data_IF_267145600502
#
_entry.id   IF_267145600502
#
_cell.length_a   1.000
_cell.length_b   1.000
_cell.length_c   1.000
_cell.angle_alpha   90.00
_cell.angle_beta   90.00
_cell.angle_gamma   90.00
#
_symmetry.space_group_name_H-M   'P 1'
#
loop_
_entity.id
_entity.type
_entity.pdbx_description
1 polymer ?
#
# COMPACT_ATOMS: atom_id res chain seq x y z
N UNK A 1 -36.28 -12.23 10.96
CA UNK A 1 -34.98 -12.07 10.41
C UNK A 1 -34.70 -12.87 9.12
N UNK A 2 -35.00 -11.90 8.56
CA UNK A 2 -34.58 -12.37 6.27
C UNK A 2 -33.45 -13.19 6.80
N UNK A 3 -33.09 -14.40 6.75
CA UNK A 3 -31.75 -15.01 6.02
C UNK A 3 -31.34 -14.58 4.60
N UNK A 4 -30.20 -13.68 4.85
CA UNK A 4 -29.74 -13.09 3.69
C UNK A 4 -28.93 -14.30 2.65
N UNK A 5 -29.43 -14.00 1.82
CA UNK A 5 -29.37 -15.45 0.62
C UNK A 5 -27.26 -15.47 0.45
N UNK A 6 -26.70 -16.48 0.73
CA UNK A 6 -25.46 -16.86 0.59
C UNK A 6 -24.97 -17.27 -0.61
N UNK A 7 -23.91 -17.13 -1.48
CA UNK A 7 -23.96 -17.59 -2.63
C UNK A 7 -22.24 -18.04 -2.63
N UNK A 8 -22.10 -19.23 -3.48
CA UNK A 8 -20.46 -19.90 -3.28
C UNK A 8 -20.04 -18.54 -4.85
N UNK A 9 -18.55 -18.26 -4.48
CA UNK A 9 -17.74 -18.03 -5.44
C UNK A 9 -16.29 -18.90 -5.45
N UNK A 10 -16.51 -19.45 -7.01
CA UNK A 10 -15.23 -20.20 -6.55
C UNK A 10 -14.24 -20.06 -7.82
N UNK A 11 -12.48 -19.68 -7.36
CA UNK A 11 -11.59 -18.72 -8.21
C UNK A 11 -11.16 -19.97 -8.66
N UNK A 12 -10.74 -19.43 -9.93
CA UNK A 12 -9.97 -20.81 -11.10
C UNK A 12 -8.65 -19.59 -11.37
N UNK A 13 -7.49 -20.57 -11.69
CA UNK A 13 -7.03 -21.84 -11.52
C UNK A 13 -6.54 -22.57 -10.03
N UNK A 14 -6.81 -21.45 -8.88
CA UNK A 14 -6.16 -21.98 -7.87
C UNK A 14 -7.47 -22.65 -7.15
N UNK A 15 -8.46 -23.45 -7.64
CA UNK A 15 -9.09 -23.87 -6.79
C UNK A 15 -9.87 -23.67 -5.43
N UNK A 16 -9.81 -22.36 -4.96
CA UNK A 16 -10.21 -21.59 -3.73
C UNK A 16 -12.01 -21.41 -3.89
N UNK A 17 -12.51 -21.91 -2.58
CA UNK A 17 -14.17 -21.54 -3.19
C UNK A 17 -14.24 -20.98 -1.53
N UNK A 18 -15.30 -19.73 -1.34
CA UNK A 18 -15.87 -19.02 -0.17
C UNK A 18 -17.14 -18.41 -0.19
N UNK A 19 -18.13 -17.99 0.54
CA UNK A 19 -19.37 -17.90 0.73
C UNK A 19 -19.41 -16.25 0.83
N UNK A 20 -20.24 -15.74 -0.09
CA UNK A 20 -20.90 -13.86 -0.46
C UNK A 20 -21.91 -14.15 0.02
N UNK A 21 -22.50 -12.89 1.17
CA UNK A 21 -23.65 -12.62 1.39
C UNK A 21 -24.13 -11.67 0.36
N UNK A 22 -25.43 -11.50 0.51
CA UNK A 22 -25.83 -10.71 -0.15
C UNK A 22 -26.09 -8.81 0.09
N UNK A 23 -25.81 -8.51 -0.88
CA UNK A 23 -25.44 -6.95 -0.68
C UNK A 23 -23.60 -6.36 -0.74
N UNK A 24 -22.78 -8.01 -0.24
CA UNK A 24 -21.24 -7.60 -0.18
C UNK A 24 -20.49 -7.69 -1.62
N UNK A 25 -19.67 -7.40 -1.56
CA UNK A 25 -18.91 -7.24 -2.91
C UNK A 25 -18.36 -8.78 -2.92
N UNK A 26 -17.63 -9.13 -4.18
CA UNK A 26 -16.60 -10.64 -3.78
C UNK A 26 -15.12 -10.48 -3.08
N UNK A 27 -15.13 -8.95 -3.01
CA UNK A 27 -13.62 -8.68 -2.45
C UNK A 27 -13.99 -8.66 -0.86
N UNK A 28 -14.98 -7.85 -0.95
CA UNK A 28 -15.47 -7.76 0.87
C UNK A 28 -15.56 -9.42 1.32
N UNK A 29 -15.96 -9.99 0.75
CA UNK A 29 -16.46 -11.57 1.00
C UNK A 29 -14.78 -12.11 1.41
N UNK A 30 -13.80 -12.06 0.24
CA UNK A 30 -12.75 -12.84 0.22
C UNK A 30 -12.32 -11.46 1.43
N UNK A 31 -12.13 -10.52 1.58
CA UNK A 31 -11.58 -9.69 3.07
C UNK A 31 -11.83 -10.65 4.90
N UNK A 32 -13.09 -10.67 4.52
CA UNK A 32 -13.83 -11.24 5.84
C UNK A 32 -13.41 -12.80 6.05
N UNK A 33 -13.48 -13.28 4.88
CA UNK A 33 -12.69 -14.95 5.20
C UNK A 33 -11.10 -15.25 5.02
N UNK A 34 -10.61 -13.87 5.29
CA UNK A 34 -9.00 -14.05 5.21
C UNK A 34 -8.57 -14.95 4.06
N UNK A 35 -8.97 -14.56 2.64
CA UNK A 35 -8.65 -14.79 1.29
C UNK A 35 -8.09 -13.80 0.61
N UNK A 36 -6.80 -13.08 0.54
CA UNK A 36 -6.04 -12.11 -0.14
C UNK A 36 -6.40 -12.32 -1.75
N UNK A 37 -7.13 -11.44 -2.27
CA UNK A 37 -7.14 -11.32 -4.07
C UNK A 37 -6.26 -10.16 -4.11
N UNK A 38 -5.61 -10.15 -5.29
CA UNK A 38 -5.70 -8.81 -5.88
C UNK A 38 -5.87 -7.61 -5.69
N UNK A 39 -5.50 -6.87 -5.46
CA UNK A 39 -6.31 -5.68 -5.35
C UNK A 39 -5.11 -4.06 -5.09
N UNK A 40 -5.99 -2.85 -5.67
CA UNK A 40 -5.34 -1.28 -4.85
C UNK A 40 -6.59 -0.55 -4.47
N UNK A 41 -7.42 0.35 -5.15
CA UNK A 41 -8.16 1.51 -4.46
C UNK A 41 -9.35 0.87 -4.33
N UNK A 42 -9.66 -0.33 -4.08
CA UNK A 42 -11.10 -1.06 -4.16
C UNK A 42 -12.30 0.07 -4.25
N UNK A 43 -12.13 0.56 -5.05
CA UNK A 43 -12.90 1.65 -5.39
C UNK A 43 -13.27 1.68 -6.90
N UNK A 44 -13.45 0.49 -7.71
CA UNK A 44 -13.20 0.63 -8.94
C UNK A 44 -12.41 1.26 -9.62
N UNK A 45 -11.42 1.82 -9.88
CA UNK A 45 -10.51 3.07 -10.09
C UNK A 45 -9.01 2.01 -10.77
N UNK A 46 -8.33 1.52 -10.23
CA UNK A 46 -6.93 1.21 -10.82
C UNK A 46 -7.39 -0.34 -11.65
N UNK A 47 -8.02 -1.11 -11.38
CA UNK A 47 -8.44 -2.39 -12.45
C UNK A 47 -7.18 -3.31 -11.63
N UNK A 48 -6.62 -3.37 -10.95
CA UNK A 48 -5.80 -4.26 -10.16
C UNK A 48 -6.38 -5.53 -9.50
N UNK A 49 -8.13 -5.37 -9.18
CA UNK A 49 -8.91 -6.30 -8.57
C UNK A 49 -9.60 -6.93 -9.87
N UNK A 50 -9.23 -6.64 -11.26
CA UNK A 50 -9.79 -7.28 -12.56
C UNK A 50 -9.59 -8.95 -12.76
N UNK A 51 -10.99 -9.81 -13.23
CA UNK A 51 -11.15 -11.17 -13.35
C UNK A 51 -11.86 -11.24 -14.37
N UNK A 52 -12.28 -12.51 -14.74
CA UNK A 52 -13.10 -13.04 -15.31
C UNK A 52 -14.42 -13.80 -15.01
N UNK A 53 -15.14 -14.02 -15.39
CA UNK A 53 -16.65 -14.18 -15.04
C UNK A 53 -16.98 -15.23 -16.00
N UNK A 54 -16.56 -16.45 -15.49
CA UNK A 54 -16.65 -17.97 -16.29
C UNK A 54 -18.14 -18.37 -16.25
N UNK A 55 -19.15 -18.17 -14.74
CA UNK A 55 -20.58 -18.46 -14.82
C UNK A 55 -21.21 -18.07 -13.77
N UNK A 56 -22.46 -18.02 -13.59
CA UNK A 56 -23.38 -17.03 -12.94
C UNK A 56 -23.81 -16.30 -12.95
N UNK A 57 -24.50 -15.22 -12.36
CA UNK A 57 -25.34 -14.36 -11.99
C UNK A 57 -24.87 -13.01 -11.38
N UNK A 58 -23.91 -11.48 -12.16
CA UNK A 58 -23.71 -10.95 -11.17
C UNK A 58 -24.04 -9.41 -11.76
N UNK A 59 -23.83 -8.33 -10.77
CA UNK A 59 -24.03 -6.96 -11.13
C UNK A 59 -22.95 -6.19 -10.38
N UNK A 60 -22.61 -5.58 -11.31
CA UNK A 60 -21.50 -4.51 -11.23
C UNK A 60 -21.51 -3.17 -10.55
N UNK A 61 -21.56 -2.78 -9.51
CA UNK A 61 -21.66 -1.63 -9.11
C UNK A 61 -20.70 -0.43 -9.77
N UNK A 62 -21.06 0.99 -9.24
CA UNK A 62 -20.52 1.64 -9.88
C UNK A 62 -18.60 2.02 -9.85
N UNK A 63 -18.56 2.08 -11.45
CA UNK A 63 -16.33 1.75 -11.56
C UNK A 63 -16.65 3.06 -12.71
N UNK A 64 -15.08 3.05 -12.83
CA UNK A 64 -14.46 3.77 -13.83
C UNK A 64 -14.52 3.02 -15.11
N UNK A 65 -14.72 3.75 -16.47
CA UNK A 65 -14.72 2.67 -17.45
C UNK A 65 -12.79 3.17 -17.35
N UNK A 66 -11.86 3.40 -17.24
CA UNK A 66 -10.37 3.16 -16.84
C UNK A 66 -10.12 1.90 -16.79
N UNK A 67 -10.65 1.83 -15.89
CA UNK A 67 -10.51 0.45 -14.68
C UNK A 67 -11.31 -0.89 -15.39
N UNK A 68 -11.97 -1.10 -16.01
CA UNK A 68 -12.82 -1.82 -16.75
C UNK A 68 -13.69 -0.56 -17.62
N UNK A 69 -13.27 -1.11 -19.26
CA UNK A 69 -13.87 -0.62 -20.56
C UNK A 69 -15.04 -1.68 -20.97
N UNK A 70 -15.97 -0.83 -21.55
CA UNK A 70 -17.03 -1.56 -22.45
C UNK A 70 -16.73 -2.86 -23.21
N UNK A 71 -15.56 -3.19 -23.95
CA UNK A 71 -15.38 -3.89 -24.74
C UNK A 71 -14.53 -5.01 -23.49
N UNK A 72 -14.08 -4.52 -22.97
CA UNK A 72 -13.53 -5.56 -21.52
C UNK A 72 -14.88 -6.56 -20.71
N UNK A 73 -16.50 -5.46 -20.90
CA UNK A 73 -17.03 -6.05 -19.88
C UNK A 73 -17.86 -6.81 -21.20
N UNK A 74 -18.22 -7.13 -22.04
CA UNK A 74 -18.47 -7.32 -22.98
C UNK A 74 -17.62 -8.90 -23.45
N UNK A 75 -16.32 -9.13 -23.08
CA UNK A 75 -16.18 -10.43 -22.84
C UNK A 75 -16.10 -10.80 -21.39
N UNK A 76 -16.58 -10.12 -20.77
CA UNK A 76 -17.02 -11.09 -19.25
C UNK A 76 -16.32 -10.94 -18.16
N UNK A 77 -15.11 -9.43 -18.43
CA UNK A 77 -14.46 -9.57 -17.30
C UNK A 77 -15.10 -8.05 -16.87
N UNK A 78 -14.48 -8.31 -15.13
CA UNK A 78 -15.31 -7.51 -14.19
C UNK A 78 -14.19 -7.29 -12.99
N UNK A 79 -14.61 -6.50 -12.08
CA UNK A 79 -13.69 -5.89 -11.15
C UNK A 79 -14.32 -6.33 -9.72
N UNK A 80 -13.52 -7.14 -9.11
CA UNK A 80 -13.88 -7.88 -8.04
C UNK A 80 -14.59 -7.18 -6.69
N UNK A 81 -13.93 -6.19 -6.58
CA UNK A 81 -14.62 -5.11 -5.28
C UNK A 81 -15.05 -4.52 -6.17
N UNK A 82 -16.35 -4.36 -7.10
CA UNK A 82 -17.35 -3.76 -7.45
C UNK A 82 -18.49 -4.98 -7.97
N UNK A 83 -18.16 -6.11 -7.84
CA UNK A 83 -18.93 -7.64 -8.22
C UNK A 83 -19.85 -7.67 -7.05
N UNK A 84 -21.20 -7.76 -7.33
CA UNK A 84 -22.31 -8.03 -6.49
C UNK A 84 -22.65 -9.76 -7.07
N UNK A 85 -22.71 -10.80 -6.27
CA UNK A 85 -23.21 -11.89 -6.71
C UNK A 85 -24.46 -12.26 -6.16
N UNK A 86 -25.53 -12.30 -7.21
CA UNK A 86 -26.89 -13.03 -7.73
C UNK A 86 -27.20 -14.44 -7.62
N UNK A 87 -25.95 -15.27 -7.71
CA UNK A 87 -26.26 -17.15 -7.50
C UNK A 87 -24.91 -17.46 -7.29
N UNK A 88 -24.31 -18.80 -7.63
CA UNK A 88 -22.99 -19.31 -7.30
C UNK A 88 -22.28 -18.90 -8.59
N UNK A 89 -21.32 -18.37 -8.15
CA UNK A 89 -20.86 -17.87 -9.47
C UNK A 89 -19.20 -18.49 -9.26
N UNK A 90 -18.02 -18.57 -10.74
CA UNK A 90 -16.89 -18.96 -11.16
C UNK A 90 -16.36 -17.73 -11.96
N UNK A 91 -15.26 -18.00 -11.17
CA UNK A 91 -14.24 -16.47 -11.42
C UNK A 91 -13.06 -17.33 -11.81
N UNK A 92 -12.25 -16.49 -13.32
CA UNK A 92 -10.74 -16.75 -13.43
C UNK A 92 -10.04 -15.71 -12.91
N UNK A 93 -9.17 -15.87 -11.75
CA UNK A 93 -8.34 -14.66 -11.98
C UNK A 93 -7.46 -14.65 -12.79
N UNK A 94 -7.20 -13.07 -13.15
CA UNK A 94 -6.43 -12.72 -14.40
C UNK A 94 -4.87 -12.84 -14.05
N UNK A 95 -4.64 -12.64 -12.49
CA UNK A 95 -3.48 -12.01 -11.55
C UNK A 95 -3.47 -12.77 -10.44
N UNK A 96 -3.13 -13.87 -9.81
CA UNK A 96 -2.50 -13.85 -8.13
C UNK A 96 -1.28 -14.37 -7.87
N UNK A 97 -1.33 -14.33 -6.99
CA UNK A 97 -0.45 -14.43 -5.54
C UNK A 97 -0.39 -15.36 -5.16
N UNK A 98 0.20 -17.10 -4.89
CA UNK A 98 0.69 -17.96 -4.29
C UNK A 98 0.77 -17.90 -2.77
N UNK A 99 2.32 -17.28 -2.43
CA UNK A 99 2.35 -16.41 -0.91
C UNK A 99 1.29 -15.90 -0.64
N UNK A 100 0.56 -15.14 -1.25
CA UNK A 100 -0.48 -13.75 -0.63
C UNK A 100 -1.60 -14.75 -0.42
N UNK A 101 -2.06 -15.67 -0.98
CA UNK A 101 -3.24 -16.18 -0.40
C UNK A 101 -3.13 -16.87 0.32
N UNK A 102 -1.70 -17.71 0.83
CA UNK A 102 -0.97 -18.68 1.79
C UNK A 102 -1.10 -17.75 3.09
N UNK A 103 -0.62 -16.46 2.95
CA UNK A 103 -0.31 -15.54 4.53
C UNK A 103 -1.76 -14.63 4.64
N UNK A 104 -2.58 -14.64 4.11
CA UNK A 104 -3.85 -14.23 4.35
C UNK A 104 -4.01 -13.80 5.93
N UNK A 105 -4.34 -12.50 6.15
CA UNK A 105 -4.95 -11.78 7.57
C UNK A 105 -6.32 -11.37 7.76
N UNK A 106 -7.51 -12.14 8.04
CA UNK A 106 -9.11 -11.51 7.74
C UNK A 106 -9.16 -10.16 8.63
N UNK A 107 -9.87 -9.45 7.38
CA UNK A 107 -9.65 -7.96 7.81
C UNK A 107 -10.88 -7.95 8.57
N UNK A 108 -10.61 -6.86 9.73
CA UNK A 108 -11.52 -6.80 10.97
C UNK A 108 -11.30 -5.13 11.83
N UNK A 109 -12.60 -5.01 12.32
CA UNK A 109 -12.79 -3.44 12.46
C UNK A 109 -12.19 -3.24 14.32
N UNK A 110 -11.46 -2.34 14.58
CA UNK A 110 -11.01 -1.62 15.87
C UNK A 110 -11.38 -0.50 16.27
N UNK A 111 -11.35 -0.48 17.32
CA UNK A 111 -12.27 0.89 18.01
C UNK A 111 -10.43 1.65 18.41
N UNK A 112 -10.27 2.54 17.97
CA UNK A 112 -9.30 3.28 17.77
C UNK A 112 -9.24 4.71 18.32
N UNK A 113 -8.04 5.51 19.20
CA UNK A 113 -8.10 6.52 19.83
C UNK A 113 -6.85 7.04 19.23
N UNK A 114 -6.60 8.71 19.09
CA UNK A 114 -5.84 9.28 18.11
C UNK A 114 -4.67 9.76 19.75
N UNK A 115 -3.86 9.26 19.77
CA UNK A 115 -2.82 9.92 20.85
C UNK A 115 -1.70 10.79 20.82
N UNK A 116 -1.46 10.40 19.31
CA UNK A 116 -0.29 12.33 18.91
C UNK A 116 -0.66 12.18 17.69
N UNK A 117 0.34 13.37 17.32
CA UNK A 117 0.00 14.10 15.72
C UNK A 117 1.10 15.11 15.98
N UNK A 118 2.32 14.35 15.50
CA UNK A 118 3.28 15.52 15.17
C UNK A 118 3.53 15.52 13.98
N UNK A 119 4.33 17.08 13.76
CA UNK A 119 4.64 17.01 11.90
C UNK A 119 5.98 16.86 12.06
N UNK A 120 6.26 16.34 10.84
CA UNK A 120 7.31 15.92 10.39
C UNK A 120 8.18 16.97 9.31
N UNK A 121 7.45 17.79 8.63
CA UNK A 121 7.93 18.44 7.54
C UNK A 121 6.26 19.38 7.66
N UNK A 122 6.47 20.63 6.80
CA UNK A 122 5.47 21.75 6.66
C UNK A 122 3.84 20.50 6.36
N UNK A 123 4.01 19.65 5.57
CA UNK A 123 2.68 19.17 5.12
C UNK A 123 2.75 17.63 5.37
N UNK A 124 3.82 17.04 5.94
CA UNK A 124 3.60 15.57 6.55
C UNK A 124 3.59 15.63 8.13
N UNK A 125 2.89 14.84 8.42
CA UNK A 125 2.57 14.14 10.23
C UNK A 125 3.12 13.04 10.26
N UNK A 126 3.38 12.84 11.61
CA UNK A 126 3.23 11.23 12.18
C UNK A 126 1.80 11.10 12.90
N UNK A 127 1.34 9.88 12.69
CA UNK A 127 0.46 9.96 13.59
C UNK A 127 0.45 8.74 14.31
N UNK A 128 -0.24 8.41 16.01
CA UNK A 128 -0.08 7.52 16.11
C UNK A 128 -1.19 6.87 17.39
N UNK A 129 -2.11 5.94 16.55
CA UNK A 129 -3.19 5.67 17.60
C UNK A 129 -3.00 4.52 18.40
N UNK A 130 -4.04 3.89 19.34
CA UNK A 130 -4.21 3.11 20.23
C UNK A 130 -5.32 2.31 20.03
N UNK A 131 -5.35 1.51 19.62
CA UNK A 131 -6.67 0.08 19.47
C UNK A 131 -6.73 -0.53 20.34
N UNK A 132 -8.14 -1.04 20.23
CA UNK A 132 -8.65 -1.67 21.33
C UNK A 132 -8.32 -3.32 21.24
N UNK A 133 -7.56 -3.86 20.97
CA UNK A 133 -6.88 -5.26 20.61
C UNK A 133 -6.14 -4.82 19.66
N UNK A 134 -5.29 -5.83 19.57
CA UNK A 134 -3.85 -6.37 18.64
C UNK A 134 -4.04 -6.27 16.98
N UNK A 135 -3.80 -5.51 16.38
CA UNK A 135 -3.93 -6.05 14.73
C UNK A 135 -2.25 -6.52 14.52
N UNK A 136 -2.86 -7.72 14.04
CA UNK A 136 -1.43 -8.64 13.30
C UNK A 136 -1.76 -8.04 11.25
N UNK A 137 -0.41 -7.71 10.72
CA UNK A 137 -0.65 -7.33 9.79
C UNK A 137 1.08 -7.67 9.08
N UNK A 138 1.41 -6.80 7.86
CA UNK A 138 2.57 -7.66 7.08
C UNK A 138 3.06 -6.06 6.81
N UNK A 139 4.55 -6.00 7.25
CA UNK A 139 5.10 -4.86 7.06
C UNK A 139 4.74 -4.33 5.71
N UNK A 140 4.11 -2.93 5.65
CA UNK A 140 3.70 -2.05 3.65
C UNK A 140 2.34 -2.45 3.60
N UNK A 141 1.61 -3.21 4.87
CA UNK A 141 -0.03 -3.35 4.65
C UNK A 141 -0.43 -1.54 4.77
N UNK A 142 -2.01 -1.39 4.61
CA UNK A 142 -2.84 -0.12 4.77
C UNK A 142 -3.95 -0.73 5.58
N UNK A 143 -4.14 -0.12 6.31
CA UNK A 143 -5.77 -0.17 7.01
C UNK A 143 -6.54 1.44 5.97
N UNK A 144 -7.96 0.96 6.73
CA UNK A 144 -9.12 2.33 5.90
C UNK A 144 -9.33 2.91 7.86
N UNK A 145 -8.76 4.54 7.89
CA UNK A 145 -9.01 5.22 9.12
C UNK A 145 -10.54 5.75 8.94
N UNK A 146 -11.43 5.62 9.62
CA UNK A 146 -12.76 6.11 9.49
C UNK A 146 -13.03 7.36 10.67
N UNK A 147 -13.73 8.60 10.89
CA UNK A 147 -13.84 9.68 11.60
C UNK A 147 -15.05 9.32 11.73
N UNK A 148 -15.56 8.46 12.83
CA UNK A 148 -16.89 8.76 13.67
C UNK A 148 -17.74 9.89 12.88
N UNK A 149 -19.10 9.73 12.29
CA UNK A 149 -20.58 10.99 12.30
C UNK A 149 -19.61 11.67 11.19
N UNK A 150 -18.83 11.63 10.48
CA UNK A 150 -18.61 12.45 9.26
C UNK A 150 -18.40 11.86 7.98
N UNK A 151 -18.49 10.48 7.81
CA UNK A 151 -18.53 9.76 6.89
C UNK A 151 -16.83 10.20 6.05
N UNK A 152 -15.90 10.25 6.64
CA UNK A 152 -14.86 10.42 6.37
C UNK A 152 -14.22 8.92 6.24
N UNK A 153 -13.83 8.52 5.52
CA UNK A 153 -12.84 6.91 5.32
C UNK A 153 -11.76 7.32 4.43
N UNK A 154 -10.77 7.21 5.11
CA UNK A 154 -9.43 6.85 4.30
C UNK A 154 -7.94 5.85 4.66
N UNK A 155 -7.67 5.37 2.99
CA UNK A 155 -6.91 4.22 3.32
C UNK A 155 -5.65 5.11 3.72
N UNK A 156 -4.64 4.38 4.80
CA UNK A 156 -3.05 4.73 5.61
C UNK A 156 -2.63 3.80 5.21
N UNK A 157 -1.34 3.32 5.03
CA UNK A 157 0.02 2.15 5.27
C UNK A 157 0.53 2.70 6.88
N UNK A 158 0.54 1.58 7.24
CA UNK A 158 1.38 1.76 8.68
C UNK A 158 2.58 2.31 8.84
N UNK A 159 3.14 2.50 9.36
CA UNK A 159 4.82 3.19 9.47
C UNK A 159 5.78 2.27 10.54
N UNK A 160 5.10 1.82 11.72
CA UNK A 160 5.57 0.85 12.53
C UNK A 160 5.76 -0.46 12.00
N UNK A 161 6.98 -0.99 12.26
CA UNK A 161 7.02 -2.53 12.07
C UNK A 161 5.74 -3.28 12.88
N UNK A 162 5.41 -5.23 12.55
CA UNK A 162 4.66 -5.27 12.67
C UNK A 162 5.03 -5.98 14.20
N UNK A 163 4.79 -5.53 15.32
CA UNK A 163 4.72 -5.89 16.52
C UNK A 163 3.34 -5.86 16.85
N UNK A 164 2.50 -7.03 17.76
CA UNK A 164 1.89 -7.52 18.20
C UNK A 164 1.37 -6.70 19.46
N UNK A 165 1.26 -5.59 19.17
CA UNK A 165 0.69 -4.48 19.72
C UNK A 165 -0.38 -3.88 19.15
N UNK A 166 -1.18 -3.06 20.32
CA UNK A 166 -1.98 -2.01 19.87
C UNK A 166 -2.11 -0.40 19.61
N UNK A 167 -0.29 -0.80 19.27
CA UNK A 167 -0.35 1.12 18.73
C UNK A 167 0.24 1.18 17.28
N UNK A 168 -0.32 1.90 16.32
CA UNK A 168 -0.17 1.92 15.41
C UNK A 168 0.41 3.03 15.08
N UNK A 169 1.24 3.15 13.79
CA UNK A 169 1.94 4.57 13.42
C UNK A 169 1.56 5.28 11.80
N UNK A 170 1.66 6.04 11.39
CA UNK A 170 1.03 6.62 10.17
C UNK A 170 1.77 7.88 10.00
N UNK A 171 2.43 7.98 8.50
CA UNK A 171 3.14 9.19 8.15
C UNK A 171 2.28 9.53 7.30
N UNK A 172 1.77 10.74 7.14
CA UNK A 172 0.53 11.07 6.88
C UNK A 172 0.88 12.35 5.90
N UNK A 173 0.49 12.45 4.51
CA UNK A 173 0.75 13.77 3.74
C UNK A 173 -0.73 14.85 4.06
N UNK A 174 -0.61 15.81 3.87
CA UNK A 174 -1.36 16.50 4.32
C UNK A 174 -1.63 17.48 3.26
N UNK A 175 -2.83 17.77 2.20
CA UNK A 175 -3.71 17.89 1.21
C UNK A 175 -4.18 19.32 2.05
N UNK A 176 -4.17 20.80 0.83
CA UNK A 176 -4.97 21.61 1.35
C UNK A 176 -6.49 21.32 1.13
N UNK A 177 -7.46 20.57 -0.01
CA UNK A 177 -8.30 20.75 -0.30
C UNK A 177 -9.02 19.14 0.26
N UNK A 178 -8.18 18.33 1.31
CA UNK A 178 -8.44 17.18 1.58
C UNK A 178 -9.18 16.81 2.78
N UNK A 179 -10.32 16.11 2.72
CA UNK A 179 -11.51 16.15 4.04
C UNK A 179 -10.64 15.53 5.02
N UNK A 180 -10.09 14.96 5.16
CA UNK A 180 -9.11 14.15 6.25
C UNK A 180 -8.28 15.32 6.57
N UNK A 181 -7.48 15.80 5.83
CA UNK A 181 -6.16 16.66 5.99
C UNK A 181 -6.28 17.93 6.94
N UNK A 182 -7.45 18.46 6.33
CA UNK A 182 -8.05 19.76 6.83
C UNK A 182 -8.46 19.03 8.37
N UNK A 183 -8.37 18.51 8.93
CA UNK A 183 -9.06 18.15 10.11
C UNK A 183 -8.21 17.66 11.30
N UNK A 184 -6.83 17.94 10.37
CA UNK A 184 -5.47 17.82 10.90
C UNK A 184 -4.91 18.79 11.75
N UNK A 185 -5.79 19.72 11.28
CA UNK A 185 -5.21 21.11 11.48
C UNK A 185 -5.95 21.72 12.61
N UNK A 186 -6.97 21.16 13.43
CA UNK A 186 -7.82 21.59 14.54
C UNK A 186 -9.01 20.63 14.67
N UNK A 187 -9.80 19.79 13.92
CA UNK A 187 -10.50 18.61 14.50
C UNK A 187 -10.52 18.03 14.71
N UNK A 188 -8.90 17.49 14.45
CA UNK A 188 -8.60 15.21 15.07
C UNK A 188 -7.50 16.16 15.77
N UNK A 189 -7.67 15.91 17.60
CA UNK A 189 -6.45 16.39 18.67
C UNK A 189 -6.33 14.85 18.79
N UNK A 190 -5.33 15.01 20.22
CA UNK A 190 -5.01 13.54 20.80
C UNK A 190 -6.54 13.18 21.39
N UNK A 191 -6.94 12.19 21.83
CA UNK A 191 -8.17 11.72 22.61
C UNK A 191 -9.05 11.56 21.63
N UNK A 192 -8.92 12.03 20.00
CA UNK A 192 -10.58 11.67 19.09
C UNK A 192 -10.57 10.34 19.25
N UNK A 193 -11.73 9.75 19.13
CA UNK A 193 -12.29 8.89 18.47
C UNK A 193 -12.63 8.00 17.14
N UNK A 194 -11.47 7.33 16.64
CA UNK A 194 -11.41 6.32 15.32
C UNK A 194 -11.90 5.41 15.11
N UNK A 195 -12.22 4.75 13.83
CA UNK A 195 -12.16 3.05 13.75
C UNK A 195 -10.96 2.79 12.83
N UNK A 196 -10.76 1.99 12.63
CA UNK A 196 -9.28 1.51 11.88
C UNK A 196 -10.03 0.02 11.47
N UNK A 197 -10.06 -0.15 10.37
CA UNK A 197 -10.10 -1.52 9.50
C UNK A 197 -9.58 -2.15 8.53
N UNK A 198 -8.76 -3.32 8.83
CA UNK A 198 -8.08 -4.02 7.92
C UNK A 198 -7.17 -5.59 8.77
N UNK A 199 -5.97 -5.56 8.27
CA UNK A 199 -5.14 -4.97 7.50
C UNK A 199 -5.51 -5.33 5.85
N UNK A 200 -5.04 -4.40 4.91
CA UNK A 200 -5.33 -5.05 3.17
C UNK A 200 -3.81 -4.25 2.71
N UNK A 201 -3.90 -4.42 1.64
CA UNK A 201 -2.47 -4.12 0.47
C UNK A 201 -1.78 -5.78 0.42
N UNK A 202 -1.32 -5.40 -0.76
CA UNK A 202 -0.52 -6.39 -1.71
C UNK A 202 0.86 -6.36 -1.39
N UNK A 203 1.28 -4.94 -1.27
CA UNK A 203 2.99 -4.82 -1.26
C UNK A 203 3.56 -5.10 0.08
N UNK A 204 4.08 -5.94 0.65
CA UNK A 204 4.15 -6.28 1.57
C UNK A 204 5.66 -6.72 1.90
N UNK A 205 6.33 -6.86 2.97
CA UNK A 205 7.89 -7.42 2.55
C UNK A 205 7.60 -8.85 2.27
N UNK A 206 8.52 -9.47 1.55
CA UNK A 206 8.35 -10.77 1.32
C UNK A 206 10.06 -11.56 2.25
N UNK A 207 9.71 -12.79 3.15
CA UNK A 207 10.97 -12.88 3.29
C UNK A 207 11.31 -13.75 2.89
N UNK A 208 13.16 -14.34 3.21
CA UNK A 208 13.76 -15.11 2.86
C UNK A 208 14.29 -14.70 0.97
N UNK A 209 14.64 -13.77 0.43
CA UNK A 209 14.82 -13.27 -0.52
C UNK A 209 16.24 -12.81 -0.39
N UNK A 210 16.64 -13.74 -1.38
CA UNK A 210 18.15 -13.68 -1.76
C UNK A 210 18.96 -12.32 -1.59
N UNK A 211 18.39 -11.71 -2.75
CA UNK A 211 18.73 -10.41 -3.18
C UNK A 211 18.55 -9.23 -2.68
N UNK A 212 19.97 -8.10 -3.14
CA UNK A 212 19.41 -6.41 -1.97
C UNK A 212 17.51 -6.38 -2.03
N UNK A 213 17.84 -5.88 -1.17
CA UNK A 213 16.39 -4.80 -0.84
C UNK A 213 16.08 -3.49 -1.41
N UNK A 214 15.53 -3.18 -2.38
CA UNK A 214 15.23 -1.77 -2.82
C UNK A 214 14.49 -1.18 -2.73
N UNK A 215 14.44 -0.22 -1.81
CA UNK A 215 13.07 0.52 -1.28
C UNK A 215 12.92 1.92 -2.11
N UNK A 216 12.05 2.34 -2.54
CA UNK A 216 11.78 3.77 -3.24
C UNK A 216 10.63 4.01 -3.26
N UNK A 217 10.55 6.34 -2.43
CA UNK A 217 9.53 6.14 -2.01
C UNK A 217 9.49 8.26 -2.19
N UNK A 218 8.48 8.48 -1.76
CA UNK A 218 7.97 9.77 -1.98
C UNK A 218 7.15 10.10 -1.39
N UNK A 219 7.12 11.69 -0.49
CA UNK A 219 6.18 12.21 0.17
C UNK A 219 5.48 10.77 1.62
N UNK A 220 4.43 10.90 1.18
CA UNK A 220 4.24 9.80 2.50
C UNK A 220 4.14 8.09 1.95
N UNK A 221 4.57 7.93 0.84
CA UNK A 221 5.46 6.78 0.93
C UNK A 221 6.29 6.48 1.59
N UNK A 222 6.98 7.34 2.04
CA UNK A 222 7.91 6.62 3.45
C UNK A 222 7.22 5.64 4.47
N UNK A 223 5.76 5.97 4.78
CA UNK A 223 5.30 4.93 5.17
C UNK A 223 5.09 3.71 5.06
N UNK A 224 4.66 2.99 4.32
CA UNK A 224 4.96 1.50 4.18
C UNK A 224 6.33 0.90 3.64
N UNK A 225 7.68 1.99 3.55
CA UNK A 225 8.48 1.66 3.27
C UNK A 225 9.36 1.45 4.77
N UNK A 226 9.30 2.34 5.76
CA UNK A 226 9.65 2.47 6.86
C UNK A 226 9.53 1.42 7.65
N UNK A 227 8.03 1.04 7.55
CA UNK A 227 7.47 -0.23 8.27
C UNK A 227 7.98 -1.24 7.48
N UNK A 228 8.71 -1.54 6.79
CA UNK A 228 9.25 -2.79 5.93
C UNK A 228 10.37 -2.75 5.83
N UNK A 229 11.35 -1.57 6.34
CA UNK A 229 12.52 -1.30 6.58
C UNK A 229 12.81 -1.85 7.77
N UNK A 230 11.97 -1.42 8.99
CA UNK A 230 12.21 -1.43 10.30
C UNK A 230 12.04 -3.28 10.29
N UNK A 231 10.99 -3.91 9.93
CA UNK A 231 10.63 -5.45 10.22
C UNK A 231 11.62 -5.91 9.67
N UNK A 232 12.50 -5.56 8.57
CA UNK A 232 13.36 -5.90 8.04
C UNK A 232 14.86 -6.17 8.75
N UNK A 233 15.08 -4.76 9.38
CA UNK A 233 15.86 -5.27 10.56
C UNK A 233 15.82 -5.98 12.09
N UNK A 234 14.61 -5.87 11.97
CA UNK A 234 14.18 -6.94 13.39
C UNK A 234 14.12 -8.28 12.45
N UNK A 235 13.67 -8.50 11.78
CA UNK A 235 14.12 -9.96 11.59
C UNK A 235 15.03 -10.58 11.19
N UNK A 236 16.90 -9.75 11.37
CA UNK A 236 18.14 -10.15 11.35
C UNK A 236 18.20 -10.81 10.35
N UNK A 237 17.72 -10.92 9.30
CA UNK A 237 17.94 -11.11 7.92
C UNK A 237 19.36 -10.18 7.43
N UNK A 238 20.43 -10.22 6.83
CA UNK A 238 21.20 -9.87 6.49
C UNK A 238 21.56 -9.53 4.50
N UNK A 239 20.61 -8.44 4.52
CA UNK A 239 21.22 -8.49 2.46
C UNK A 239 21.47 -6.74 2.67
N UNK A 240 21.46 -6.30 1.26
CA UNK A 240 22.01 -4.66 0.60
C UNK A 240 20.79 -4.34 0.83
N UNK A 241 21.00 -3.26 1.76
CA UNK A 241 19.28 -2.22 1.73
C UNK A 241 19.84 -1.12 0.79
N UNK A 242 19.06 -0.73 -0.26
CA UNK A 242 19.27 0.94 -1.02
C UNK A 242 17.47 1.15 -0.74
N UNK A 243 17.75 2.64 -0.02
CA UNK A 243 16.60 3.50 -0.11
C UNK A 243 16.37 4.78 -0.59
N UNK A 244 15.82 4.89 -2.24
CA UNK A 244 15.58 5.88 -2.30
C UNK A 244 14.48 6.53 -2.49
N UNK A 245 14.72 8.02 -2.07
CA UNK A 245 13.37 9.27 -1.58
C UNK A 245 13.40 9.95 -2.39
N UNK A 246 12.40 10.47 -2.97
CA UNK A 246 12.32 11.54 -3.98
C UNK A 246 11.55 12.63 -2.70
N UNK A 247 12.12 13.95 -2.79
CA UNK A 247 11.55 15.03 -2.45
C UNK A 247 11.30 16.42 -3.19
N UNK A 248 11.00 16.98 -3.01
CA UNK A 248 10.83 18.60 -3.81
C UNK A 248 11.98 19.58 -3.50
N UNK A 249 12.15 19.54 -2.09
CA UNK A 249 13.23 20.57 -1.50
C UNK A 249 14.29 20.10 -0.11
N UNK A 250 14.83 20.27 0.52
CA UNK A 250 16.07 20.08 1.25
C UNK A 250 14.73 20.06 2.60
N UNK A 251 13.69 20.68 2.83
CA UNK A 251 12.62 20.76 3.84
C UNK A 251 11.86 19.89 4.33
N UNK A 252 11.85 19.47 2.44
CA UNK A 252 10.56 17.91 2.71
C UNK A 252 11.21 17.16 2.85
N UNK A 253 12.73 16.67 3.35
CA UNK A 253 12.90 15.45 3.85
C UNK A 253 13.05 15.73 5.54
N UNK A 254 12.94 14.50 6.04
CA UNK A 254 12.59 13.63 7.48
C UNK A 254 13.10 12.40 7.27
N UNK A 255 12.98 12.47 9.02
CA UNK A 255 14.07 11.10 9.58
C UNK A 255 15.17 10.95 9.40
N UNK A 256 16.23 12.35 8.45
CA UNK A 256 17.50 11.97 8.37
C UNK A 256 18.67 11.79 9.32
N UNK A 257 18.43 12.28 11.01
CA UNK A 257 19.17 11.28 11.95
C UNK A 257 19.01 9.78 11.79
N UNK A 258 17.67 9.39 12.08
CA UNK A 258 17.81 7.82 11.94
C UNK A 258 18.10 7.34 10.91
N UNK A 259 17.93 7.67 9.38
CA UNK A 259 18.79 6.93 8.47
C UNK A 259 20.33 7.11 8.58
N UNK A 260 20.98 8.02 9.00
CA UNK A 260 22.20 8.34 9.30
C UNK A 260 22.69 7.97 10.87
N UNK A 261 21.99 7.16 11.60
CA UNK A 261 22.24 6.31 12.04
C UNK A 261 21.95 5.03 12.03
N UNK A 262 21.32 4.48 10.88
CA UNK A 262 21.11 3.09 10.40
C UNK A 262 22.35 2.90 9.38
N UNK A 263 22.62 4.21 8.95
CA UNK A 263 23.96 3.89 7.70
C UNK A 263 25.52 3.39 8.32
N UNK A 264 25.30 3.89 9.97
CA UNK A 264 26.68 3.89 10.87
C UNK A 264 26.28 1.91 11.52
N UNK A 265 25.15 1.80 12.21
CA UNK A 265 24.87 0.33 12.37
C UNK A 265 24.70 -0.60 11.32
N UNK A 266 24.34 -0.34 9.80
CA UNK A 266 24.36 -1.72 8.93
C UNK A 266 25.19 -1.13 7.86
N UNK A 267 26.43 -2.06 7.59
CA UNK A 267 26.95 -1.80 6.60
C UNK A 267 26.59 -1.76 5.21
N UNK A 268 25.77 -2.42 4.85
CA UNK A 268 24.98 -2.67 3.50
C UNK A 268 23.65 -1.71 3.13
N UNK A 269 23.49 -0.66 4.56
CA UNK A 269 22.73 0.02 4.42
C UNK A 269 23.02 1.54 3.37
N UNK A 270 21.97 2.27 2.38
CA UNK A 270 22.20 3.21 1.85
C UNK A 270 20.91 4.18 1.74
N UNK A 271 20.93 5.47 2.32
CA UNK A 271 19.82 6.21 2.37
C UNK A 271 20.41 7.09 1.28
N UNK A 272 19.60 7.39 -0.19
CA UNK A 272 19.90 8.05 -1.46
C UNK A 272 18.42 9.35 -1.43
N UNK A 273 18.35 9.93 -0.75
CA UNK A 273 17.61 11.23 -0.93
C UNK A 273 18.00 12.07 -2.30
N UNK A 274 16.90 12.63 -3.06
CA UNK A 274 17.15 12.85 -4.59
C UNK A 274 15.98 14.23 -4.44
N UNK A 275 16.50 15.12 -4.76
CA UNK A 275 15.57 16.80 -4.62
C UNK A 275 15.66 17.05 -6.16
N UNK A 276 14.30 17.01 -6.55
CA UNK A 276 13.46 17.51 -8.05
C UNK A 276 13.74 19.29 -8.00
N UNK A 277 13.54 19.22 -6.88
CA UNK A 277 14.12 21.03 -7.27
C UNK A 277 15.16 21.80 -6.55
N UNK A 278 16.35 20.96 -6.38
CA UNK A 278 17.83 21.08 -5.85
C UNK A 278 18.25 22.79 -6.24
N UNK A 279 18.00 22.88 -7.02
CA UNK A 279 18.56 24.15 -7.49
C UNK A 279 18.21 25.46 -6.16
N UNK A 280 16.71 25.41 -5.88
CA UNK A 280 16.79 26.34 -5.13
C UNK A 280 17.59 26.12 -3.23
N UNK A 281 18.41 25.32 -3.48
CA UNK A 281 18.86 24.55 -2.20
C UNK A 281 20.47 25.08 -2.60
N UNK A 282 20.87 25.98 -2.44
CA UNK A 282 22.60 26.22 -2.40
C UNK A 282 23.44 25.89 -1.62
N UNK A 283 22.85 24.58 -0.67
CA UNK A 283 23.62 23.71 0.17
C UNK A 283 23.77 22.72 -0.18
N UNK A 284 23.07 22.11 -1.07
CA UNK A 284 22.51 20.56 -1.13
C UNK A 284 23.49 19.58 -2.34
N UNK A 285 24.33 19.22 -1.47
CA UNK A 285 25.40 17.89 -1.79
C UNK A 285 25.02 16.58 -2.68
N UNK A 286 23.57 16.35 -2.18
CA UNK A 286 22.76 14.85 -2.33
C UNK A 286 22.63 14.90 -3.87
N UNK A 287 21.93 13.80 -4.29
CA UNK A 287 21.33 13.83 -5.60
C UNK A 287 20.13 14.71 -6.19
N UNK A 288 20.61 15.00 -7.37
CA UNK A 288 19.22 15.99 -7.57
C UNK A 288 18.77 15.11 -9.24
N UNK A 289 17.28 15.59 -9.20
CA UNK A 289 16.36 15.23 -10.08
C UNK A 289 15.32 14.74 -9.64
N UNK A 290 14.37 13.87 -10.22
CA UNK A 290 13.62 12.84 -9.47
C UNK A 290 13.93 11.46 -9.42
N UNK A 291 13.10 10.75 -8.21
CA UNK A 291 13.96 9.31 -7.70
C UNK A 291 14.08 8.53 -8.89
N UNK A 292 13.12 8.95 -10.27
CA UNK A 292 13.54 7.99 -10.82
C UNK A 292 14.73 7.56 -11.74
N UNK A 293 14.85 8.69 -12.34
CA UNK A 293 16.04 9.32 -12.69
C UNK A 293 17.17 9.37 -11.90
N UNK A 294 17.66 9.31 -10.43
CA UNK A 294 18.43 8.90 -9.71
C UNK A 294 18.63 7.31 -9.94
N UNK A 295 17.53 6.92 -9.65
CA UNK A 295 17.68 5.27 -9.56
C UNK A 295 18.09 4.98 -10.81
N UNK A 296 17.77 5.58 -12.21
CA UNK A 296 18.36 5.00 -13.51
C UNK A 296 19.79 4.97 -13.46
N UNK A 297 20.56 6.45 -13.15
CA UNK A 297 21.62 6.51 -13.15
C UNK A 297 22.63 5.61 -12.32
N UNK A 298 21.54 4.65 -11.19
CA UNK A 298 22.44 3.72 -10.02
C UNK A 298 22.49 2.47 -10.82
N UNK A 299 21.85 2.15 -12.16
CA UNK A 299 22.12 0.89 -12.65
C UNK A 299 23.19 0.58 -13.05
N UNK A 300 23.73 1.12 -13.16
CA UNK A 300 25.33 0.32 -13.48
C UNK A 300 26.32 0.06 -12.43
N UNK A 301 25.96 0.37 -11.58
CA UNK A 301 26.66 -0.18 -10.15
C UNK A 301 26.05 -1.61 -9.60
N UNK A 302 26.69 -2.22 -8.75
CA UNK A 302 26.24 -3.53 -8.50
C UNK A 302 25.36 -3.91 -7.62
N UNK A 303 24.33 -3.31 -7.77
CA UNK A 303 23.17 -2.63 -7.03
C UNK A 303 22.39 -4.18 -7.25
N UNK A 304 22.29 -4.08 -8.65
CA UNK A 304 21.06 -5.23 -9.32
C UNK A 304 21.82 -6.26 -10.00
N UNK A 305 22.82 -7.05 -9.11
CA UNK A 305 23.85 -7.54 -8.66
C UNK A 305 22.73 -8.70 -8.05
N UNK A 306 21.74 -9.62 -8.71
CA UNK A 306 21.48 -11.02 -8.32
C UNK A 306 20.09 -10.76 -8.22
N UNK A 307 18.90 -11.55 -7.43
CA UNK A 307 17.06 -11.11 -7.25
C UNK A 307 17.08 -9.99 -6.80
N UNK A 308 17.63 -8.94 -7.16
CA UNK A 308 16.19 -7.37 -6.44
C UNK A 308 15.13 -7.45 -5.99
N UNK A 309 14.97 -7.60 -4.90
CA UNK A 309 12.98 -7.46 -3.95
C UNK A 309 13.02 -5.45 -4.68
N UNK A 310 12.46 -5.36 -4.97
CA UNK A 310 12.28 -3.81 -4.62
C UNK A 310 10.44 -3.44 -4.44
N UNK A 311 10.47 -2.56 -3.85
CA UNK A 311 9.23 -1.88 -3.14
C UNK A 311 8.86 -0.72 -3.79
N UNK A 312 7.91 -0.30 -4.51
CA UNK A 312 8.01 1.59 -4.52
C UNK A 312 6.58 1.74 -4.31
N UNK A 313 6.80 3.04 -3.17
CA UNK A 313 5.37 3.41 -2.26
C UNK A 313 5.09 4.62 -2.73
N UNK A 314 4.20 5.53 -2.82
CA UNK A 314 3.96 6.91 -3.41
C UNK A 314 2.87 7.27 -4.29
N UNK A 315 3.02 8.46 -4.76
CA UNK A 315 2.29 8.71 -6.06
C UNK A 315 2.08 8.46 -7.11
N UNK A 316 1.16 8.39 -7.74
CA UNK A 316 1.15 7.41 -9.41
C UNK A 316 2.24 7.87 -10.22
N UNK A 317 2.14 9.06 -10.48
CA UNK A 317 3.39 9.46 -11.44
C UNK A 317 4.56 9.09 -11.28
N UNK A 318 5.00 9.12 -9.82
CA UNK A 318 6.21 8.64 -9.60
C UNK A 318 6.47 6.96 -9.49
N UNK A 319 5.91 6.36 -9.26
CA UNK A 319 5.55 4.84 -9.51
C UNK A 319 5.33 4.55 -11.01
N UNK A 320 4.49 5.39 -11.72
CA UNK A 320 4.72 5.51 -13.36
C UNK A 320 6.11 5.15 -13.87
N UNK A 321 6.84 6.28 -13.46
CA UNK A 321 7.62 6.43 -13.90
C UNK A 321 9.22 5.70 -13.70
N UNK A 322 9.35 5.02 -12.15
CA UNK A 322 10.27 4.01 -11.73
C UNK A 322 9.72 2.69 -12.14
N UNK A 323 8.64 2.23 -12.42
CA UNK A 323 8.55 0.76 -13.20
C UNK A 323 8.97 0.43 -14.21
N UNK A 324 9.38 1.25 -15.57
CA UNK A 324 9.78 1.05 -16.91
C UNK A 324 11.66 0.87 -16.34
N UNK A 325 12.11 1.45 -15.52
CA UNK A 325 13.60 2.08 -14.80
C UNK A 325 13.84 0.62 -14.22
N UNK A 326 12.70 -0.12 -12.99
CA UNK A 326 12.96 -1.09 -12.67
C UNK A 326 13.09 -2.68 -13.72
N UNK A 327 12.24 -2.12 -14.49
CA UNK A 327 11.92 -3.30 -15.96
C UNK A 327 13.00 -3.75 -16.83
N UNK A 328 13.66 -2.35 -16.98
CA UNK A 328 15.05 -1.99 -18.04
C UNK A 328 16.36 -2.86 -17.25
N UNK A 329 15.88 -2.33 -15.71
CA UNK A 329 17.16 -3.26 -14.89
C UNK A 329 17.35 -4.72 -14.63
N UNK A 330 16.01 -5.66 -15.43
CA UNK A 330 15.78 -6.72 -15.43
C UNK A 330 15.03 -7.12 -14.27
N UNK A 331 14.44 -6.38 -13.82
CA UNK A 331 13.81 -6.89 -12.13
C UNK A 331 12.33 -7.44 -12.25
N UNK A 332 12.76 -8.97 -12.02
CA UNK A 332 11.94 -9.75 -12.72
C UNK A 332 9.90 -9.31 -12.08
N UNK A 333 9.14 -9.08 -12.93
CA UNK A 333 7.31 -8.47 -12.33
C UNK A 333 7.27 -9.01 -10.72
N UNK A 334 7.28 -10.38 -10.81
CA UNK A 334 7.19 -11.04 -9.31
C UNK A 334 8.04 -10.11 -7.93
N UNK A 335 8.84 -10.02 -8.59
CA UNK A 335 10.04 -9.01 -7.39
C UNK A 335 9.87 -7.83 -7.34
N UNK A 336 8.93 -7.03 -8.00
CA UNK A 336 8.33 -5.52 -8.33
C UNK A 336 6.81 -6.09 -7.38
N UNK A 337 7.10 -4.98 -6.30
CA UNK A 337 5.70 -4.61 -5.25
C UNK A 337 5.88 -3.56 -5.27
N UNK A 338 4.28 -3.04 -5.23
CA UNK A 338 3.86 -1.28 -6.07
C UNK A 338 3.12 -1.32 -5.01
N UNK A 339 2.32 -0.01 -4.35
CA UNK A 339 1.42 0.62 -3.81
C UNK A 339 1.48 2.27 -4.28
N UNK A 340 0.86 2.14 -4.93
CA UNK A 340 0.15 3.72 -5.78
C UNK A 340 -0.78 4.43 -4.55
N UNK A 341 -0.38 5.57 -4.82
CA UNK A 341 -1.29 6.95 -3.53
C UNK A 341 -2.07 7.62 -4.75
N UNK A 342 -3.45 7.17 -4.83
CA UNK A 342 -4.52 7.83 -5.59
C UNK A 342 -5.46 8.60 -4.51
N UNK A 343 -5.27 9.86 -4.57
CA UNK A 343 -6.50 10.91 -4.14
C UNK A 343 -7.50 9.73 -4.34
N UNK A 344 -8.54 9.97 -3.16
CA UNK A 344 -9.82 9.51 -2.90
C UNK A 344 -10.57 10.74 -4.03
N UNK A 345 -11.80 10.07 -4.70
CA UNK A 345 -12.80 10.62 -5.47
C UNK A 345 -13.59 11.48 -4.32
N UNK A 346 -13.87 12.31 -4.64
CA UNK A 346 -14.75 13.74 -3.73
C UNK A 346 -16.05 12.88 -3.91
#
# INVERSE_FOLDING_TARGET
MVNAAVHKVRFEPVGVDMDVMEGETVLDAAFRQGITLMHGCKEGQCASCKARLVDGDIELTKYSTFALSDGERDTDHILLCRTLAYSDITVELLSYDEELMHRSIAVKSYQATLTASTALTHDIRLLTLSIDAPLRFWAGQYVDITIPGTGITRAFSMANAPVNGTQLEFIIKKYSAGAFSSLLDGGLAPGAPLIVKGPYGTCFRRENRPGPLLLIGGGSGMSPLWSILHDHINSGEQRPIRFFYGARTQPDLFHLEQFAALEKSLPDFRFIPALSHADDDAGWTGERGFVHEVLQRSLHTDLFAGEVDAYSCGPTPMIDAVLPVLQLAGVEPEHIHLDKFTPALR
#
